data_IF_233530358685
#
_entry.id   IF_233530358685
#
_cell.length_a   1.000
_cell.length_b   1.000
_cell.length_c   1.000
_cell.angle_alpha   90.00
_cell.angle_beta   90.00
_cell.angle_gamma   90.00
#
_symmetry.space_group_name_H-M   'P 1'
#
loop_
_entity.id
_entity.type
_entity.pdbx_description
1 polymer ?
#
# COMPACT_ATOMS: atom_id res chain seq x y z
N UNK A 1 -43.23 -25.13 1.06
CA UNK A 1 -42.54 -24.25 1.71
C UNK A 1 -41.54 -25.00 2.17
N UNK A 2 -39.88 -24.12 2.06
CA UNK A 2 -38.78 -25.18 1.83
C UNK A 2 -37.90 -24.86 3.08
N UNK A 3 -37.49 -26.56 3.59
CA UNK A 3 -36.35 -26.33 4.47
C UNK A 3 -35.36 -26.38 3.94
N UNK A 4 -34.63 -25.67 4.88
CA UNK A 4 -33.28 -25.36 3.85
C UNK A 4 -31.95 -25.68 5.14
N UNK A 5 -31.51 -27.37 5.04
CA UNK A 5 -30.76 -27.78 6.56
C UNK A 5 -29.58 -27.62 5.28
N UNK A 6 -28.56 -27.06 5.68
CA UNK A 6 -27.11 -27.02 4.77
C UNK A 6 -25.93 -27.80 5.71
N UNK A 7 -26.08 -29.35 5.60
CA UNK A 7 -24.90 -30.47 5.59
C UNK A 7 -23.43 -30.00 5.65
N UNK A 8 -22.61 -29.78 6.92
CA UNK A 8 -20.77 -29.63 6.62
C UNK A 8 -20.59 -31.11 6.52
N UNK A 9 -20.14 -31.24 5.29
CA UNK A 9 -18.86 -32.33 5.57
C UNK A 9 -18.58 -32.58 3.85
N UNK A 10 -17.63 -33.44 3.37
CA UNK A 10 -16.15 -33.09 3.51
C UNK A 10 -15.28 -33.64 2.64
N UNK A 11 -13.82 -33.11 2.55
CA UNK A 11 -12.86 -34.30 2.05
C UNK A 11 -12.07 -33.02 0.24
N UNK A 12 -11.26 -32.39 0.72
CA UNK A 12 -10.16 -32.94 -0.09
C UNK A 12 -9.98 -33.63 -1.63
N UNK A 13 -9.72 -32.46 -2.77
CA UNK A 13 -9.08 -32.76 -3.92
C UNK A 13 -8.23 -31.90 -4.33
N UNK A 14 -6.39 -32.02 -3.28
CA UNK A 14 -5.62 -31.26 -3.67
C UNK A 14 -4.40 -32.14 -3.81
N UNK A 15 -4.76 -33.83 -3.69
CA UNK A 15 -3.39 -34.62 -3.83
C UNK A 15 -4.20 -35.54 -5.08
N UNK A 16 -4.14 -35.35 -6.42
CA UNK A 16 -4.43 -36.26 -7.47
C UNK A 16 -4.23 -35.31 -8.77
N UNK A 17 -3.15 -34.55 -8.69
CA UNK A 17 -2.81 -34.40 -10.32
C UNK A 17 -1.86 -35.31 -10.33
N UNK A 18 -2.26 -36.83 -10.83
CA UNK A 18 -1.57 -37.91 -11.52
C UNK A 18 -0.29 -37.52 -12.67
N UNK A 19 0.58 -37.59 -12.55
CA UNK A 19 1.69 -37.74 -13.81
C UNK A 19 1.02 -38.65 -14.78
N UNK A 20 -0.33 -37.74 -15.77
CA UNK A 20 -0.29 -38.92 -17.02
C UNK A 20 0.34 -37.76 -17.75
N UNK A 21 1.04 -38.64 -18.93
CA UNK A 21 1.97 -38.04 -19.69
C UNK A 21 1.07 -37.68 -21.25
N UNK A 22 0.77 -36.65 -20.99
CA UNK A 22 -0.50 -36.08 -22.05
C UNK A 22 0.28 -36.37 -23.45
N UNK A 23 -0.44 -37.67 -24.25
CA UNK A 23 0.11 -37.56 -25.52
C UNK A 23 -0.07 -35.86 -26.74
N UNK A 24 0.92 -35.73 -26.93
CA UNK A 24 1.01 -34.48 -27.91
C UNK A 24 0.33 -33.44 -27.66
N UNK A 25 1.00 -32.74 -26.76
CA UNK A 25 0.80 -30.90 -25.92
C UNK A 25 1.87 -30.53 -27.36
N UNK A 26 1.13 -29.69 -28.27
CA UNK A 26 1.95 -29.38 -29.40
C UNK A 26 2.79 -28.09 -28.85
N UNK A 27 4.52 -28.14 -29.42
CA UNK A 27 4.92 -26.79 -28.38
C UNK A 27 4.31 -25.60 -28.83
N UNK A 28 3.70 -25.05 -29.12
CA UNK A 28 2.71 -24.22 -29.91
C UNK A 28 2.06 -23.64 -28.40
N UNK A 29 0.68 -25.10 -27.97
CA UNK A 29 0.38 -24.99 -26.96
C UNK A 29 0.68 -24.61 -25.79
N UNK A 30 1.83 -25.18 -25.65
CA UNK A 30 2.51 -25.36 -24.68
C UNK A 30 3.35 -23.70 -24.52
N UNK A 31 3.78 -22.99 -25.32
CA UNK A 31 3.98 -21.79 -25.54
C UNK A 31 2.70 -20.49 -25.37
N UNK A 32 1.51 -20.74 -25.97
CA UNK A 32 0.29 -20.28 -25.91
C UNK A 32 -0.50 -20.29 -24.14
N UNK A 33 -0.05 -21.51 -23.74
CA UNK A 33 -0.23 -21.49 -21.89
C UNK A 33 0.94 -20.71 -21.44
N UNK A 34 1.99 -21.22 -21.91
CA UNK A 34 2.99 -19.65 -20.74
C UNK A 34 2.61 -18.31 -21.25
N UNK A 35 2.62 -17.71 -22.15
CA UNK A 35 2.61 -16.58 -22.42
C UNK A 35 0.85 -16.17 -21.84
N UNK A 36 -0.14 -16.61 -22.05
CA UNK A 36 -1.36 -16.71 -21.54
C UNK A 36 -0.97 -16.52 -19.85
N UNK A 37 -0.02 -17.55 -18.98
CA UNK A 37 0.42 -17.73 -17.67
C UNK A 37 1.04 -16.25 -17.51
N UNK A 38 1.97 -15.83 -18.46
CA UNK A 38 2.70 -14.44 -18.43
C UNK A 38 1.58 -13.50 -18.49
N UNK A 39 0.99 -13.33 -19.38
CA UNK A 39 -0.65 -12.37 -19.13
C UNK A 39 -0.89 -12.23 -18.29
N UNK A 40 -1.42 -13.29 -17.42
CA UNK A 40 -2.56 -13.52 -16.25
C UNK A 40 -1.98 -13.15 -14.78
N UNK A 41 -0.31 -13.37 -14.54
CA UNK A 41 0.25 -13.69 -13.38
C UNK A 41 1.36 -13.42 -13.27
N UNK A 42 2.02 -12.10 -13.85
CA UNK A 42 3.25 -11.57 -13.47
C UNK A 42 3.77 -10.73 -15.03
N UNK A 43 3.10 -10.05 -15.84
CA UNK A 43 4.22 -8.78 -16.48
C UNK A 43 5.52 -8.39 -15.82
N UNK A 44 6.98 -8.80 -16.23
CA UNK A 44 7.57 -8.43 -15.52
C UNK A 44 7.52 -6.84 -15.88
N UNK A 45 7.69 -5.58 -15.10
CA UNK A 45 8.18 -4.50 -14.93
C UNK A 45 8.90 -4.24 -16.13
N UNK A 46 9.87 -5.06 -16.12
CA UNK A 46 11.38 -5.38 -17.12
C UNK A 46 10.51 -4.85 -18.19
N UNK A 47 9.96 -6.00 -18.89
CA UNK A 47 9.39 -6.61 -20.27
C UNK A 47 8.34 -4.92 -20.84
N UNK A 48 7.50 -4.77 -20.10
CA UNK A 48 7.04 -3.09 -20.28
C UNK A 48 7.33 -1.47 -20.20
N UNK A 49 8.85 -1.50 -19.99
CA UNK A 49 9.08 -0.23 -19.57
C UNK A 49 8.79 0.63 -18.58
N UNK A 50 9.72 0.96 -17.91
CA UNK A 50 9.24 1.57 -16.34
C UNK A 50 10.13 0.91 -15.27
N UNK A 51 10.25 1.29 -13.94
CA UNK A 51 10.70 1.08 -12.70
C UNK A 51 9.83 0.50 -12.14
N UNK A 52 9.32 -0.55 -11.37
CA UNK A 52 8.52 -1.01 -10.12
C UNK A 52 9.49 -1.21 -9.11
N UNK A 53 9.40 0.33 -8.37
CA UNK A 53 9.70 -0.27 -6.66
C UNK A 53 8.68 -0.41 -5.65
N UNK A 54 9.26 -1.54 -5.11
CA UNK A 54 8.33 -1.93 -4.15
C UNK A 54 9.42 -1.99 -2.71
N UNK A 55 8.46 -1.18 -1.56
CA UNK A 55 9.49 -0.87 -0.63
C UNK A 55 8.38 -1.02 0.86
N UNK A 56 8.41 -1.47 2.20
CA UNK A 56 7.86 -1.62 3.16
C UNK A 56 8.67 -1.67 4.23
N UNK A 57 8.05 -1.60 5.35
CA UNK A 57 8.66 -1.22 6.80
C UNK A 57 7.60 -2.08 7.55
N UNK A 58 7.78 -3.08 8.28
CA UNK A 58 7.04 -3.65 9.48
C UNK A 58 7.51 -3.03 10.90
N UNK A 59 7.02 -2.46 11.85
CA UNK A 59 6.94 -1.34 12.98
C UNK A 59 5.88 -2.09 13.78
N UNK A 60 6.84 -2.75 15.41
CA UNK A 60 5.97 -3.19 16.75
C UNK A 60 6.88 -2.57 17.66
N UNK A 61 5.86 -2.04 18.14
CA UNK A 61 5.96 -1.46 19.41
C UNK A 61 5.37 -2.23 20.47
N UNK A 62 5.88 -2.37 21.98
CA UNK A 62 5.75 -2.91 22.99
C UNK A 62 5.77 -1.16 23.95
N UNK A 63 4.64 -0.85 24.36
CA UNK A 63 4.47 0.25 24.66
C UNK A 63 4.30 0.48 26.40
N UNK A 64 4.59 0.33 27.78
CA UNK A 64 3.43 0.33 28.36
C UNK A 64 3.52 1.69 29.55
N UNK A 65 2.43 2.22 30.02
CA UNK A 65 2.31 3.32 30.48
C UNK A 65 1.67 3.58 31.80
N UNK A 66 2.35 4.18 32.59
CA UNK A 66 1.81 4.17 33.90
C UNK A 66 1.23 5.66 34.46
N UNK A 67 0.08 5.66 34.56
CA UNK A 67 -0.01 7.26 34.63
C UNK A 67 -1.33 7.07 36.07
N UNK A 68 -1.13 8.11 36.46
CA UNK A 68 -1.64 8.66 38.10
C UNK A 68 -2.32 9.52 38.03
N UNK A 69 -3.29 10.13 38.02
CA UNK A 69 -4.25 11.64 38.50
C UNK A 69 -4.39 11.17 39.40
N UNK A 70 -4.25 12.69 40.37
CA UNK A 70 -4.54 13.16 42.22
C UNK A 70 -4.51 11.73 42.70
N UNK A 71 -3.40 11.09 42.32
CA UNK A 71 -2.90 9.94 43.27
C UNK A 71 -3.67 8.06 42.63
N UNK A 72 -5.07 8.41 41.73
CA UNK A 72 -5.36 7.63 41.78
C UNK A 72 -5.17 6.82 40.27
N UNK A 73 -4.74 5.53 40.01
CA UNK A 73 -4.20 5.15 39.18
C UNK A 73 -5.17 4.95 37.65
N UNK A 74 -4.65 5.16 36.49
CA UNK A 74 -5.68 5.32 35.34
C UNK A 74 -5.86 4.85 34.68
N UNK A 75 -4.70 3.51 34.36
CA UNK A 75 -4.73 2.56 32.96
C UNK A 75 -4.18 0.90 33.98
N UNK A 76 -4.67 0.20 33.49
CA UNK A 76 -4.90 -1.21 33.67
C UNK A 76 -5.66 -1.64 34.66
N UNK A 77 -5.22 -2.94 35.12
CA UNK A 77 -6.00 -3.11 36.43
C UNK A 77 -6.16 -2.48 37.46
N UNK A 78 -7.76 -2.37 37.64
CA UNK A 78 -8.18 -1.34 38.65
C UNK A 78 -7.96 0.17 38.45
N UNK A 79 -7.76 0.25 37.35
CA UNK A 79 -7.41 1.65 36.58
C UNK A 79 -8.61 2.22 36.39
N UNK A 80 -8.85 3.85 37.12
CA UNK A 80 -10.16 4.66 36.50
C UNK A 80 -10.47 4.54 35.12
N UNK A 81 -10.24 4.55 34.17
CA UNK A 81 -10.13 4.47 32.72
C UNK A 81 -10.59 2.62 31.97
N UNK A 82 -11.61 2.21 32.04
CA UNK A 82 -11.57 1.15 31.19
C UNK A 82 -10.93 1.04 29.89
N UNK A 83 -11.41 -0.22 29.62
CA UNK A 83 -10.94 -0.96 28.23
C UNK A 83 -9.20 -0.38 27.63
N UNK A 84 -8.89 0.13 28.82
CA UNK A 84 -7.46 1.00 28.68
C UNK A 84 -6.21 -0.12 29.22
N UNK A 85 -5.42 -0.93 28.13
CA UNK A 85 -4.48 -1.49 28.84
C UNK A 85 -3.12 -0.80 28.96
N UNK A 86 -2.21 -0.90 30.48
CA UNK A 86 -1.33 -0.64 30.86
C UNK A 86 -0.05 -1.00 30.25
N UNK A 87 -0.10 -1.71 29.44
CA UNK A 87 0.86 -2.61 28.25
C UNK A 87 0.23 -2.33 26.97
N UNK A 88 0.27 -2.02 26.17
CA UNK A 88 0.02 -2.11 24.72
C UNK A 88 0.71 -3.08 23.90
N UNK A 89 0.65 -3.32 22.91
CA UNK A 89 1.55 -3.95 21.58
C UNK A 89 1.02 -3.62 20.60
N UNK A 90 1.57 -2.62 19.56
CA UNK A 90 1.14 -2.39 18.41
C UNK A 90 1.88 -3.02 17.03
N UNK A 91 1.34 -3.61 15.80
CA UNK A 91 2.36 -3.56 14.20
C UNK A 91 1.28 -2.86 13.77
N UNK A 92 2.17 -2.02 13.15
CA UNK A 92 2.67 -1.16 11.99
C UNK A 92 2.85 -1.93 10.81
N UNK A 93 2.17 -1.84 9.67
CA UNK A 93 3.07 -2.63 8.47
C UNK A 93 2.84 -1.42 7.24
N UNK A 94 3.57 -0.33 6.50
CA UNK A 94 4.04 0.35 5.46
C UNK A 94 4.38 -0.53 4.14
N UNK A 95 3.80 0.02 3.37
CA UNK A 95 3.94 -0.67 2.22
C UNK A 95 3.93 0.49 1.29
N UNK A 96 4.79 0.86 0.12
CA UNK A 96 5.13 1.92 -0.42
C UNK A 96 4.98 0.80 -1.86
N UNK A 97 4.56 1.17 -2.80
CA UNK A 97 4.56 1.00 -4.33
C UNK A 97 4.58 1.96 -5.42
N UNK A 98 5.45 2.18 -6.23
CA UNK A 98 6.23 3.49 -7.06
C UNK A 98 6.45 2.64 -8.41
N UNK A 99 5.70 3.34 -9.35
CA UNK A 99 6.01 2.72 -10.69
C UNK A 99 6.66 4.22 -11.48
N UNK A 100 7.52 4.14 -11.87
CA UNK A 100 7.55 5.46 -12.87
C UNK A 100 8.29 4.77 -14.28
N UNK A 101 7.84 5.83 -15.48
CA UNK A 101 7.88 5.37 -17.20
C UNK A 101 8.99 6.51 -17.18
N UNK A 102 9.49 6.72 -18.93
CA UNK A 102 9.92 8.19 -18.56
C UNK A 102 9.29 9.51 -18.59
N UNK A 103 8.21 9.48 -18.86
CA UNK A 103 7.12 10.42 -18.72
C UNK A 103 6.00 10.48 -17.46
N UNK A 104 5.82 9.17 -17.01
CA UNK A 104 4.26 9.13 -15.66
C UNK A 104 4.44 8.07 -14.89
N UNK A 105 4.12 8.85 -13.74
CA UNK A 105 4.93 7.78 -12.55
C UNK A 105 3.48 7.35 -11.94
N UNK A 106 3.29 6.57 -11.11
CA UNK A 106 2.29 6.23 -10.02
C UNK A 106 2.84 6.20 -8.57
N UNK A 107 2.21 6.20 -7.81
CA UNK A 107 2.89 5.67 -6.13
C UNK A 107 1.43 5.53 -5.25
N UNK A 108 2.06 4.69 -4.63
CA UNK A 108 0.96 4.34 -3.79
C UNK A 108 1.20 4.32 -1.89
N UNK A 109 1.25 4.57 -1.02
CA UNK A 109 1.26 4.21 0.36
C UNK A 109 0.14 3.69 0.97
N UNK A 110 0.20 2.68 1.59
CA UNK A 110 -0.50 1.64 1.99
C UNK A 110 0.25 2.01 3.85
N UNK A 111 -1.12 1.91 4.40
CA UNK A 111 -0.67 1.94 6.42
C UNK A 111 -1.58 0.91 6.82
N UNK A 112 -1.18 -0.17 7.34
CA UNK A 112 -2.05 -0.97 8.13
C UNK A 112 -1.24 -0.48 9.65
N UNK A 113 -2.26 -0.36 10.78
CA UNK A 113 -2.08 -0.60 12.02
C UNK A 113 -3.05 -1.08 13.01
N UNK A 114 -1.98 -2.10 13.88
CA UNK A 114 -3.32 -3.04 14.86
C UNK A 114 -2.87 -2.93 16.03
N UNK A 115 -3.57 -1.98 16.80
CA UNK A 115 -3.36 -2.23 18.31
C UNK A 115 -3.83 -3.68 19.24
N UNK A 116 -2.75 -4.21 19.21
CA UNK A 116 -2.86 -5.28 19.53
C UNK A 116 -3.07 -5.33 21.18
N UNK A 117 -3.57 -5.82 22.30
CA UNK A 117 -3.96 -5.71 24.10
C UNK A 117 -4.84 -4.89 24.16
N UNK A 118 -5.73 -4.44 23.43
CA UNK A 118 -7.00 -3.64 23.21
C UNK A 118 -7.72 -5.58 23.89
N UNK A 119 -9.04 -5.16 24.32
CA UNK A 119 -9.76 -6.30 24.81
C UNK A 119 -10.70 -6.69 24.02
N UNK A 120 -10.67 -6.34 22.20
CA UNK A 120 -10.80 -6.34 21.15
C UNK A 120 -10.07 -6.12 19.89
N UNK A 121 -8.41 -6.71 20.10
CA UNK A 121 -8.21 -6.22 18.69
C UNK A 121 -8.56 -5.68 17.41
N UNK A 122 -8.47 -4.52 16.70
CA UNK A 122 -8.64 -4.05 15.79
C UNK A 122 -8.04 -4.12 14.51
N UNK A 123 -8.67 -4.75 13.18
CA UNK A 123 -8.59 -5.51 12.17
C UNK A 123 -8.68 -4.55 11.26
N UNK A 124 -9.13 -3.50 11.78
CA UNK A 124 -10.32 -2.72 10.78
C UNK A 124 -9.29 -1.29 9.78
N UNK A 125 -8.28 -1.06 10.76
CA UNK A 125 -7.24 -0.13 10.28
C UNK A 125 -6.70 -0.21 8.87
N UNK A 126 -6.43 -0.42 7.85
CA UNK A 126 -5.79 -0.07 6.83
C UNK A 126 -6.10 1.28 6.06
N UNK A 127 -5.40 2.00 5.78
CA UNK A 127 -5.53 3.33 5.50
C UNK A 127 -4.63 3.25 4.16
N UNK A 128 -5.13 4.72 3.17
CA UNK A 128 -4.27 5.45 2.11
C UNK A 128 -3.46 6.51 2.89
N UNK A 129 -2.55 6.36 2.94
CA UNK A 129 -1.82 7.85 3.09
C UNK A 129 -1.42 8.55 1.44
N UNK A 130 -1.07 7.84 0.64
CA UNK A 130 -1.07 8.24 -0.67
C UNK A 130 -1.54 7.27 -1.76
N UNK A 131 -1.75 8.20 -2.65
CA UNK A 131 -2.27 7.43 -4.14
C UNK A 131 -2.60 8.33 -5.51
N UNK A 132 -1.59 8.18 -5.94
CA UNK A 132 -1.81 9.11 -7.06
C UNK A 132 -0.82 8.81 -8.53
N UNK A 133 -1.44 9.35 -9.47
CA UNK A 133 -0.78 9.41 -10.68
C UNK A 133 -0.44 10.06 -11.67
N UNK A 134 0.77 10.24 -12.15
CA UNK A 134 1.18 12.09 -12.39
C UNK A 134 1.36 11.61 -13.82
N UNK A 135 1.91 12.37 -15.01
CA UNK A 135 2.89 12.16 -16.10
C UNK A 135 3.12 14.00 -16.46
N UNK A 136 4.04 13.85 -17.22
CA UNK A 136 4.71 15.17 -17.43
C UNK A 136 3.88 15.61 -19.12
N UNK A 137 3.76 16.70 -19.37
CA UNK A 137 2.69 17.14 -20.29
C UNK A 137 3.56 17.81 -21.04
N UNK A 138 4.54 18.56 -20.76
CA UNK A 138 5.81 18.99 -22.07
C UNK A 138 7.12 19.08 -21.32
N UNK A 139 8.00 18.75 -21.69
CA UNK A 139 8.98 18.53 -21.85
C UNK A 139 9.76 19.67 -22.94
N UNK A 140 10.66 20.77 -22.16
CA UNK A 140 11.18 21.70 -23.02
C UNK A 140 12.56 21.84 -22.30
N UNK A 141 13.70 22.19 -22.99
CA UNK A 141 15.06 22.18 -22.63
C UNK A 141 14.72 23.70 -21.01
N UNK A 142 14.22 24.20 -21.05
CA UNK A 142 14.13 25.59 -19.89
C UNK A 142 12.84 25.18 -19.07
N UNK A 143 11.65 24.25 -19.68
CA UNK A 143 10.72 23.64 -18.62
C UNK A 143 10.08 23.23 -18.96
N UNK A 144 9.73 22.37 -17.74
CA UNK A 144 8.48 21.09 -17.82
C UNK A 144 7.35 21.72 -17.07
N UNK A 145 6.76 20.72 -17.24
CA UNK A 145 4.51 21.08 -17.24
C UNK A 145 4.43 19.58 -16.65
N UNK A 146 4.04 19.47 -15.44
CA UNK A 146 3.61 17.86 -14.98
C UNK A 146 2.35 17.84 -14.41
N UNK A 147 1.15 17.29 -14.52
CA UNK A 147 0.05 17.28 -13.85
C UNK A 147 -0.23 15.83 -13.18
N UNK A 148 -0.75 16.00 -12.01
CA UNK A 148 -0.86 14.80 -11.33
C UNK A 148 -2.07 14.72 -10.67
N UNK A 149 -2.47 13.70 -10.70
CA UNK A 149 -4.20 13.18 -9.84
C UNK A 149 -4.42 11.82 -8.72
N UNK A 150 -4.89 12.58 -7.90
CA UNK A 150 -4.85 11.73 -6.81
C UNK A 150 -5.48 12.46 -5.41
N UNK A 151 -4.43 11.57 -4.27
CA UNK A 151 -4.63 11.52 -3.07
C UNK A 151 -3.04 12.03 -2.41
N UNK A 152 -2.83 12.77 -1.76
CA UNK A 152 -1.54 13.06 -1.41
C UNK A 152 -1.26 13.85 0.19
N UNK A 153 0.02 14.04 0.56
CA UNK A 153 0.23 15.11 1.77
C UNK A 153 1.00 15.87 0.70
N UNK A 154 -0.09 17.25 1.07
CA UNK A 154 0.83 18.83 0.36
C UNK A 154 2.64 19.00 0.66
N UNK A 155 2.63 18.90 1.96
CA UNK A 155 3.94 18.70 2.46
C UNK A 155 5.09 18.13 1.41
N UNK A 156 4.64 16.86 0.71
CA UNK A 156 5.35 16.38 -0.07
C UNK A 156 5.75 17.07 -1.35
N UNK A 157 4.85 17.96 -1.63
CA UNK A 157 5.31 18.79 -2.72
C UNK A 157 5.99 20.46 -2.45
N UNK A 158 5.59 20.43 -1.25
CA UNK A 158 5.97 22.30 -0.55
C UNK A 158 6.54 21.61 0.55
N UNK A 159 7.97 21.93 0.52
CA UNK A 159 8.29 22.86 2.08
C UNK A 159 7.78 22.69 3.39
N UNK A 160 6.62 23.33 3.43
CA UNK A 160 6.02 23.79 4.31
C UNK A 160 5.01 23.20 5.09
N UNK A 161 5.84 22.38 6.59
CA UNK A 161 4.73 21.73 7.16
C UNK A 161 3.94 22.07 7.42
N UNK A 162 3.77 23.60 7.88
CA UNK A 162 2.64 24.19 8.59
C UNK A 162 1.73 24.74 7.66
N UNK A 163 1.64 25.60 7.05
CA UNK A 163 1.07 25.61 5.58
C UNK A 163 0.59 24.58 4.72
N UNK A 164 1.57 23.29 4.31
CA UNK A 164 0.68 21.85 3.75
C UNK A 164 1.24 21.07 4.65
N UNK A 165 0.48 20.82 5.78
CA UNK A 165 0.04 19.77 6.78
C UNK A 165 -1.24 18.83 6.61
N UNK A 166 -1.79 19.29 5.75
CA UNK A 166 -3.45 18.42 5.11
C UNK A 166 -3.18 17.58 4.01
N UNK A 167 -3.89 16.64 3.98
CA UNK A 167 -3.98 15.77 2.72
C UNK A 167 -4.55 16.57 1.73
N UNK A 168 -4.45 16.49 0.60
CA UNK A 168 -5.26 16.90 -0.39
C UNK A 168 -5.96 15.65 -1.14
N UNK A 169 -6.62 15.45 -2.43
CA UNK A 169 -7.64 14.72 -2.96
C UNK A 169 -8.07 15.93 -4.43
N UNK A 170 -7.38 15.43 -5.44
CA UNK A 170 -7.70 16.28 -6.78
C UNK A 170 -6.31 16.72 -7.06
N UNK A 171 -6.35 17.15 -8.51
CA UNK A 171 -5.45 17.47 -9.15
C UNK A 171 -4.61 18.78 -9.41
N UNK A 172 -2.93 18.51 -9.06
CA UNK A 172 -1.96 18.82 -9.25
C UNK A 172 -0.93 19.57 -10.18
N UNK A 173 -1.22 21.03 -10.48
CA UNK A 173 -0.16 21.18 -11.53
C UNK A 173 1.10 21.34 -11.20
N UNK A 174 1.91 21.24 -11.70
CA UNK A 174 3.86 21.62 -11.53
C UNK A 174 4.17 22.51 -12.28
N UNK A 175 4.77 23.35 -12.54
CA UNK A 175 5.61 24.33 -13.57
C UNK A 175 6.69 24.65 -13.19
N UNK A 176 8.11 23.69 -13.69
CA UNK A 176 9.11 23.86 -12.85
C UNK A 176 9.99 24.84 -14.60
N UNK A 177 10.45 25.68 -13.99
CA UNK A 177 11.17 26.67 -14.72
C UNK A 177 13.33 26.77 -14.32
N UNK A 178 13.63 26.48 -15.52
CA UNK A 178 15.28 26.49 -14.98
C UNK A 178 15.80 27.60 -15.69
N UNK A 179 15.74 28.28 -14.21
CA UNK A 179 16.73 29.89 -15.50
C UNK A 179 18.33 29.00 -15.93
N UNK A 180 18.67 29.28 -17.05
CA UNK A 180 20.06 29.26 -17.71
C UNK A 180 20.96 30.52 -16.72
N UNK A 181 21.77 29.75 -16.47
CA UNK A 181 23.03 30.72 -15.85
C UNK A 181 23.71 31.07 -16.81
N UNK A 182 23.50 32.41 -17.18
CA UNK A 182 24.35 32.86 -17.97
C UNK A 182 25.68 33.32 -16.96
N UNK A 183 26.66 32.56 -17.31
CA UNK A 183 27.67 32.28 -17.00
C UNK A 183 28.49 31.57 -17.85
N UNK A 184 29.11 32.57 -18.93
CA UNK A 184 29.96 32.57 -19.42
C UNK A 184 31.53 32.93 -18.42
#
# INVERSE_FOLDING_TARGET
>A
MKKFTFFLALFVSALCAADEPIPNLDEQEIQELRDWIKSKRQVTVKDKGGNLSVSGEVRTELQSTNEKKNGIKQRGSRGEVKDTAMRAWDVEVNLLLDYKTERTWATTKLKFDNDAGTVGGTFNKLSVDRAFLGGRIISADTYNMDLEFGRRLLNYTFDSKIMFGSYMDGILYKYDQAYDSVGD
#
